data_IF_821091927189
#
_entry.id   IF_821091927189
#
_cell.length_a   1.000
_cell.length_b   1.000
_cell.length_c   1.000
_cell.angle_alpha   90.00
_cell.angle_beta   90.00
_cell.angle_gamma   90.00
#
_symmetry.space_group_name_H-M   'P 1'
#
loop_
_entity.id
_entity.type
_entity.pdbx_description
1 polymer ?
#
# COMPACT_ATOMS: atom_id res chain seq x y z
N UNK A 1 17.45 -0.37 -18.34
CA UNK A 1 16.35 -0.04 -18.25
C UNK A 1 15.55 0.13 -19.59
N UNK A 2 14.58 -0.52 -20.17
CA UNK A 2 14.00 -0.65 -21.39
C UNK A 2 13.15 -0.61 -21.26
N UNK A 3 11.88 0.16 -21.07
CA UNK A 3 10.68 0.26 -21.58
C UNK A 3 9.71 -0.53 -22.58
N UNK A 4 9.58 -1.66 -22.15
CA UNK A 4 8.62 -1.98 -23.33
C UNK A 4 7.40 -1.87 -23.67
N UNK A 5 7.05 -1.70 -24.86
CA UNK A 5 6.00 -1.18 -25.02
C UNK A 5 5.02 -2.00 -25.10
N UNK A 6 3.85 -1.75 -24.40
CA UNK A 6 2.50 -1.53 -24.45
C UNK A 6 2.46 -2.67 -25.16
N UNK A 7 1.89 -3.72 -24.95
CA UNK A 7 1.01 -5.02 -26.16
C UNK A 7 0.03 -3.87 -26.33
N UNK A 8 -0.12 -3.77 -27.71
CA UNK A 8 -1.56 -2.80 -28.06
C UNK A 8 -2.39 -4.23 -28.70
N UNK A 9 -3.24 -4.28 -28.20
CA UNK A 9 -4.30 -5.24 -28.82
C UNK A 9 -5.26 -3.92 -29.68
N UNK A 10 -6.04 -3.65 -30.27
CA UNK A 10 -6.74 -2.86 -31.11
C UNK A 10 -7.68 -2.33 -30.12
N UNK A 11 -7.66 -1.30 -29.21
CA UNK A 11 -8.80 -0.37 -28.43
C UNK A 11 -8.47 -1.60 -26.75
N UNK A 12 -7.27 -2.22 -26.79
CA UNK A 12 -7.31 -2.56 -25.43
C UNK A 12 -5.86 -2.51 -24.72
N UNK A 13 -5.48 -1.83 -24.09
CA UNK A 13 -4.22 -0.67 -23.20
C UNK A 13 -3.89 -1.33 -22.27
N UNK A 14 -3.05 -2.02 -22.12
CA UNK A 14 -2.18 -2.53 -20.21
C UNK A 14 -1.13 -1.17 -20.52
N UNK A 15 -1.14 -0.89 -19.15
CA UNK A 15 -0.50 0.56 -19.06
C UNK A 15 0.40 -0.22 -17.23
N UNK A 16 1.75 -0.62 -17.69
CA UNK A 16 2.15 -1.15 -16.91
C UNK A 16 3.45 -0.08 -15.72
N UNK A 17 2.87 1.02 -15.33
CA UNK A 17 3.40 2.44 -15.14
C UNK A 17 3.83 1.77 -13.55
N UNK A 18 4.13 1.00 -13.07
CA UNK A 18 4.85 -0.16 -11.53
C UNK A 18 5.52 -1.12 -11.66
N UNK A 19 6.13 -1.05 -13.60
CA UNK A 19 7.35 -1.69 -13.87
C UNK A 19 7.23 -2.88 -13.70
N UNK A 20 5.87 -3.94 -13.36
CA UNK A 20 6.25 -5.28 -13.14
C UNK A 20 6.28 -5.70 -14.59
N UNK A 21 7.03 -7.10 -14.29
CA UNK A 21 7.13 -8.54 -15.06
C UNK A 21 6.98 -9.52 -14.69
N UNK A 22 6.71 -10.62 -15.85
CA UNK A 22 6.96 -12.12 -15.20
C UNK A 22 8.75 -12.07 -13.96
N UNK A 23 8.29 -13.13 -13.30
CA UNK A 23 9.14 -13.12 -12.34
C UNK A 23 9.63 -11.98 -11.52
N UNK A 24 9.42 -10.55 -11.59
CA UNK A 24 9.38 -9.65 -10.65
C UNK A 24 8.45 -10.24 -9.28
N UNK A 25 9.25 -9.68 -7.77
CA UNK A 25 8.78 -9.72 -6.67
C UNK A 25 7.79 -8.30 -6.41
N UNK A 26 6.47 -8.72 -5.87
CA UNK A 26 5.99 -7.74 -5.43
C UNK A 26 6.11 -7.56 -3.87
N UNK A 27 6.43 -5.91 -3.53
CA UNK A 27 6.77 -6.25 -2.13
C UNK A 27 5.47 -5.40 -1.69
N UNK A 28 5.50 -5.51 0.00
CA UNK A 28 4.04 -5.03 0.57
C UNK A 28 4.05 -3.81 1.19
N UNK A 29 5.51 -3.01 1.07
CA UNK A 29 6.11 -1.77 0.97
C UNK A 29 5.38 -0.48 0.29
N UNK A 30 5.07 -1.39 -1.18
CA UNK A 30 4.18 -0.05 -2.15
C UNK A 30 2.45 -0.82 -2.57
N UNK A 31 1.56 0.14 -2.80
CA UNK A 31 0.56 0.02 -3.84
C UNK A 31 0.41 -1.51 -3.94
N UNK A 32 -0.88 -2.18 -3.79
CA UNK A 32 -0.84 -3.68 -4.36
C UNK A 32 -1.72 -3.26 -6.00
N UNK A 33 -1.15 -2.20 -6.54
CA UNK A 33 -1.89 -1.57 -7.87
C UNK A 33 -0.71 -2.80 -8.87
N UNK A 34 -0.93 -4.12 -9.57
CA UNK A 34 -0.18 -4.16 -9.96
C UNK A 34 -0.23 -3.66 -11.79
N UNK A 35 -1.07 -3.75 -12.67
CA UNK A 35 -1.75 -2.62 -13.71
C UNK A 35 -2.59 -1.94 -13.72
N UNK A 36 -2.94 -1.54 -15.14
CA UNK A 36 -4.49 -0.43 -15.40
C UNK A 36 -4.60 -1.57 -16.55
N UNK A 37 -5.59 -1.87 -16.69
CA UNK A 37 -6.45 -2.90 -18.01
C UNK A 37 -7.64 -1.64 -19.15
N UNK A 38 -6.95 -0.67 -19.43
CA UNK A 38 -7.58 0.06 -20.64
C UNK A 38 -8.20 -0.31 -21.19
N UNK A 39 -9.73 -0.15 -21.75
CA UNK A 39 -10.17 -1.08 -22.88
C UNK A 39 -11.51 0.76 -23.76
N UNK A 40 -10.93 0.50 -24.77
CA UNK A 40 -11.71 1.75 -25.75
C UNK A 40 -12.31 1.06 -26.91
N UNK A 41 -13.88 1.08 -27.15
CA UNK A 41 -14.46 0.92 -28.23
C UNK A 41 -15.04 2.03 -28.90
N UNK A 42 -16.35 2.01 -29.88
CA UNK A 42 -16.91 3.03 -30.19
C UNK A 42 -18.00 3.28 -29.48
N UNK A 43 -18.14 2.40 -28.66
CA UNK A 43 -19.62 2.20 -27.72
C UNK A 43 -19.76 1.58 -26.64
N UNK A 44 -20.35 1.49 -25.75
CA UNK A 44 -20.12 0.61 -24.61
C UNK A 44 -20.47 -0.59 -24.68
N UNK A 45 -21.37 -1.51 -25.48
CA UNK A 45 -21.37 -2.58 -25.48
C UNK A 45 -19.74 -3.18 -26.27
N UNK A 46 -19.59 -2.99 -27.56
CA UNK A 46 -18.18 -3.23 -27.43
C UNK A 46 -17.54 -2.84 -26.77
N UNK A 47 -17.05 -2.27 -25.59
CA UNK A 47 -16.36 -1.88 -24.79
C UNK A 47 -16.17 -2.76 -23.62
N UNK A 48 -17.15 -3.29 -22.90
CA UNK A 48 -17.79 -4.49 -22.29
C UNK A 48 -17.77 -5.66 -22.96
N UNK A 49 -17.86 -6.14 -24.07
CA UNK A 49 -17.65 -7.43 -24.98
C UNK A 49 -15.86 -7.08 -25.03
N UNK A 50 -15.08 -6.14 -25.54
CA UNK A 50 -13.59 -6.27 -25.01
C UNK A 50 -12.84 -6.65 -23.25
N UNK A 51 -13.34 -6.01 -23.05
CA UNK A 51 -13.27 -6.07 -21.62
C UNK A 51 -13.17 -7.48 -21.04
N UNK A 52 -14.27 -8.27 -21.46
CA UNK A 52 -14.61 -9.28 -21.17
C UNK A 52 -13.13 -10.26 -21.61
N UNK A 53 -13.35 -10.27 -23.03
CA UNK A 53 -12.03 -11.31 -23.51
C UNK A 53 -10.78 -10.80 -23.04
N UNK A 54 -10.68 -9.65 -22.86
CA UNK A 54 -9.43 -8.93 -22.25
C UNK A 54 -9.10 -10.06 -20.76
N UNK A 55 -9.98 -9.72 -19.83
CA UNK A 55 -10.10 -10.25 -18.64
C UNK A 55 -10.17 -11.60 -18.45
N UNK A 56 -10.53 -12.35 -19.51
CA UNK A 56 -10.71 -13.47 -19.72
C UNK A 56 -9.23 -13.87 -20.07
N UNK A 57 -8.44 -13.30 -21.39
CA UNK A 57 -7.17 -13.31 -21.67
C UNK A 57 -6.04 -13.43 -20.55
N UNK A 58 -6.79 -12.72 -19.47
CA UNK A 58 -5.38 -11.85 -18.26
C UNK A 58 -5.30 -13.55 -17.43
N UNK A 59 -3.97 -13.75 -17.59
CA UNK A 59 -3.31 -14.50 -16.49
C UNK A 59 -2.37 -14.11 -15.65
N UNK A 60 -2.67 -14.02 -14.59
CA UNK A 60 -0.92 -13.37 -13.40
C UNK A 60 -1.58 -15.06 -12.39
N UNK A 61 -0.42 -15.34 -12.42
CA UNK A 61 -0.04 -16.76 -11.54
C UNK A 61 1.22 -15.88 -10.07
N UNK A 62 0.92 -16.57 -8.87
CA UNK A 62 1.69 -16.59 -8.10
C UNK A 62 1.11 -15.58 -6.66
N UNK A 63 0.43 -14.57 -6.97
CA UNK A 63 -0.08 -13.69 -6.44
C UNK A 63 -1.83 -13.83 -5.92
N UNK A 64 -2.30 -13.21 -4.86
CA UNK A 64 -3.86 -13.17 -4.88
C UNK A 64 -4.27 -11.83 -5.87
N UNK A 65 -5.13 -11.73 -6.61
CA UNK A 65 -5.58 -10.90 -7.24
C UNK A 65 -7.16 -10.44 -7.28
N UNK A 66 -7.33 -9.17 -7.49
CA UNK A 66 -9.02 -8.64 -8.32
C UNK A 66 -9.58 -9.39 -9.31
N UNK A 67 -9.20 -10.40 -9.82
CA UNK A 67 -9.40 -10.36 -11.45
C UNK A 67 -10.86 -11.23 -11.19
N UNK A 68 -11.31 -12.32 -10.07
CA UNK A 68 -12.37 -12.52 -9.97
C UNK A 68 -13.15 -11.93 -9.67
N UNK A 69 -13.71 -11.04 -9.28
CA UNK A 69 -13.90 -9.20 -8.97
C UNK A 69 -14.67 -8.92 -10.51
N UNK A 70 -13.01 -8.80 -10.71
CA UNK A 70 -13.36 -7.80 -12.11
C UNK A 70 -13.84 -8.29 -12.87
N UNK A 71 -13.77 -9.88 -13.06
CA UNK A 71 -14.68 -10.52 -14.14
C UNK A 71 -16.61 -10.25 -13.88
N UNK A 72 -16.61 -10.84 -12.90
CA UNK A 72 -18.28 -10.51 -12.30
C UNK A 72 -18.73 -8.95 -12.51
N UNK A 73 -17.93 -8.14 -12.18
CA UNK A 73 -18.40 -6.54 -12.60
C UNK A 73 -18.88 -6.61 -13.51
N UNK A 74 -17.62 -6.71 -14.96
CA UNK A 74 -18.05 -6.92 -16.41
C UNK A 74 -19.26 -7.26 -16.80
N UNK A 75 -19.62 -8.36 -16.34
CA UNK A 75 -21.07 -9.43 -16.70
C UNK A 75 -21.78 -8.88 -15.68
N UNK A 76 -22.43 -8.48 -14.07
CA UNK A 76 -23.40 -8.01 -13.84
C UNK A 76 -24.18 -7.23 -14.52
N UNK A 77 -25.21 -7.03 -14.29
CA UNK A 77 -26.81 -7.00 -14.82
C UNK A 77 -26.72 -5.14 -14.68
N UNK A 78 -26.45 -4.74 -13.48
CA UNK A 78 -26.37 -3.47 -12.65
C UNK A 78 -25.18 -2.63 -13.50
N UNK A 79 -24.31 -3.14 -13.90
CA UNK A 79 -23.06 -2.20 -14.36
C UNK A 79 -22.92 -2.74 -15.92
N UNK A 80 -23.51 -3.75 -16.70
CA UNK A 80 -23.96 -4.30 -18.08
C UNK A 80 -25.44 -3.23 -18.49
N UNK A 81 -25.93 -2.71 -18.05
CA UNK A 81 -27.57 -2.34 -17.94
C UNK A 81 -28.63 -3.23 -19.04
N UNK A 82 -27.98 -4.52 -18.78
CA UNK A 82 -29.00 -5.31 -19.92
C UNK A 82 -30.35 -5.29 -19.14
N UNK A 83 -30.81 -4.86 -18.32
CA UNK A 83 -32.48 -4.16 -17.87
C UNK A 83 -32.92 -3.07 -18.36
N UNK A 84 -31.78 -1.99 -19.01
CA UNK A 84 -32.21 -1.25 -19.53
C UNK A 84 -31.92 0.12 -18.88
N UNK A 85 -31.62 -0.19 -17.83
CA UNK A 85 -31.12 0.64 -16.25
C UNK A 85 -29.52 0.61 -16.20
N UNK A 86 -28.32 1.55 -16.19
CA UNK A 86 -27.44 1.34 -15.85
C UNK A 86 -27.45 1.26 -14.01
N UNK A 87 -27.10 0.96 -13.12
CA UNK A 87 -27.44 0.98 -11.55
C UNK A 87 -26.45 0.55 -10.84
N UNK A 88 -25.18 1.41 -11.08
CA UNK A 88 -24.25 1.56 -10.07
C UNK A 88 -24.44 2.87 -9.33
N UNK A 89 -23.98 2.65 -7.94
CA UNK A 89 -23.33 3.66 -7.34
C UNK A 89 -22.33 3.18 -6.31
N UNK A 90 -21.96 4.48 -5.52
CA UNK A 90 -20.85 4.52 -4.87
C UNK A 90 -20.81 3.58 -3.68
N UNK A 91 -21.96 2.87 -2.91
CA UNK A 91 -22.10 1.98 -2.54
C UNK A 91 -22.18 0.50 -3.09
N UNK A 92 -22.43 0.48 -4.44
CA UNK A 92 -22.87 -0.60 -4.93
C UNK A 92 -22.63 -2.20 -4.34
N UNK A 93 -21.05 -2.23 -4.60
CA UNK A 93 -20.12 -3.18 -4.86
C UNK A 93 -20.59 -3.66 -3.03
N UNK A 94 -20.70 -2.81 -2.26
CA UNK A 94 -21.09 -3.22 -0.62
C UNK A 94 -22.18 -4.21 -0.29
N UNK A 95 -22.87 -3.42 -1.44
CA UNK A 95 -24.69 -3.86 -1.39
C UNK A 95 -24.72 -5.04 -2.05
N UNK A 96 -23.98 -5.35 -2.89
CA UNK A 96 -24.39 -6.62 -4.01
C UNK A 96 -23.45 -8.03 -3.21
N UNK A 97 -24.40 -9.08 -2.84
CA UNK A 97 -23.54 -10.16 -1.67
C UNK A 97 -22.84 -10.89 -2.74
N UNK A 98 -22.78 -11.17 -3.91
CA UNK A 98 -21.89 -11.72 -5.18
C UNK A 98 -20.53 -10.85 -4.67
N UNK A 99 -20.73 -9.50 -5.06
CA UNK A 99 -19.41 -8.42 -5.78
C UNK A 99 -18.67 -8.76 -4.33
N UNK A 100 -19.51 -8.47 -2.91
CA UNK A 100 -19.13 -8.26 -2.15
C UNK A 100 -17.81 -9.52 -1.66
N UNK A 101 -18.19 -10.91 -1.27
CA UNK A 101 -17.65 -11.68 -1.52
C UNK A 101 -16.65 -12.04 -2.48
N UNK A 102 -16.79 -11.96 -3.42
CA UNK A 102 -15.71 -12.09 -4.78
C UNK A 102 -14.33 -10.77 -4.43
N UNK A 103 -14.58 -9.75 -3.99
CA UNK A 103 -14.05 -9.04 -3.64
C UNK A 103 -13.39 -9.07 -2.42
N UNK A 104 -13.88 -9.64 -1.23
CA UNK A 104 -13.44 -10.32 -0.04
C UNK A 104 -12.34 -11.90 -0.31
N UNK A 105 -12.82 -12.81 -1.47
CA UNK A 105 -12.32 -13.49 -1.76
C UNK A 105 -10.54 -13.30 -2.68
N UNK A 106 -10.57 -11.78 -3.65
CA UNK A 106 -9.72 -11.41 -3.85
C UNK A 106 -8.18 -10.82 -3.03
N UNK A 107 -8.56 -11.05 -2.12
CA UNK A 107 -7.66 -10.63 -0.95
C UNK A 107 -6.20 -11.89 -1.00
N UNK A 108 -7.30 -13.06 -1.13
CA UNK A 108 -6.75 -14.50 -0.97
C UNK A 108 -6.75 -14.94 0.23
N UNK A 109 -6.79 -16.34 0.55
CA UNK A 109 -6.69 -16.88 1.56
C UNK A 109 -5.06 -16.51 1.76
N UNK A 110 -4.81 -15.57 2.79
CA UNK A 110 -3.50 -16.12 3.08
C UNK A 110 -3.77 -17.33 4.14
N UNK A 111 -2.97 -18.23 3.84
CA UNK A 111 -2.69 -19.38 4.39
C UNK A 111 -2.33 -19.66 6.18
N UNK A 112 -4.21 -19.91 6.51
CA UNK A 112 -4.17 -19.80 7.64
C UNK A 112 -3.60 -21.57 8.91
N UNK A 113 -2.07 -21.48 8.25
CA UNK A 113 -1.17 -22.19 8.94
C UNK A 113 -1.50 -21.48 10.39
N UNK A 114 -2.28 -22.19 11.30
CA UNK A 114 -2.83 -22.56 13.09
C UNK A 114 -2.10 -20.70 13.12
N UNK A 115 -2.48 -19.47 13.02
CA UNK A 115 -1.74 -18.45 13.35
C UNK A 115 -1.96 -17.92 14.70
N UNK A 116 -0.58 -16.86 15.17
CA UNK A 116 -0.55 -16.88 16.44
C UNK A 116 -1.66 -15.47 16.38
N UNK A 117 -2.23 -15.29 17.45
CA UNK A 117 -3.12 -13.90 17.44
C UNK A 117 -2.52 -12.70 18.51
N UNK A 118 -2.41 -12.04 17.80
CA UNK A 118 -1.93 -10.87 18.62
C UNK A 118 -2.72 -9.43 18.50
N UNK A 119 -2.56 -8.62 19.96
CA UNK A 119 -3.38 -7.53 20.41
C UNK A 119 -2.47 -6.49 20.11
N UNK A 120 -2.97 -5.86 18.84
CA UNK A 120 -2.86 -4.81 18.46
C UNK A 120 -3.26 -3.47 18.76
N UNK A 121 -3.01 -2.03 19.67
CA UNK A 121 -3.55 -1.13 20.04
C UNK A 121 -4.09 -0.05 18.90
N UNK A 122 -5.48 0.04 18.44
CA UNK A 122 -6.08 0.62 17.50
C UNK A 122 -6.88 1.86 17.87
N UNK A 123 -6.43 3.33 18.12
CA UNK A 123 -7.36 4.51 18.52
C UNK A 123 -7.80 4.37 20.02
N UNK A 124 -6.78 4.09 20.56
CA UNK A 124 -7.04 3.15 22.05
C UNK A 124 -7.65 2.24 22.94
N UNK A 125 -8.04 1.28 21.88
CA UNK A 125 -8.44 0.27 21.99
C UNK A 125 -7.45 -1.00 21.43
N UNK A 126 -7.85 -2.60 22.14
CA UNK A 126 -7.17 -3.19 21.93
C UNK A 126 -7.85 -3.89 20.88
N UNK A 127 -7.31 -4.25 19.69
CA UNK A 127 -7.92 -5.14 18.18
C UNK A 127 -6.87 -7.11 18.65
N UNK A 128 -7.95 -7.43 18.87
CA UNK A 128 -7.54 -9.11 18.31
C UNK A 128 -6.99 -8.95 17.14
N UNK A 129 -5.77 -8.94 16.42
CA UNK A 129 -5.38 -9.56 14.68
C UNK A 129 -4.63 -10.97 14.99
N UNK A 130 -5.23 -12.19 14.50
CA UNK A 130 -4.69 -13.06 13.89
C UNK A 130 -4.00 -13.07 12.83
N UNK A 131 -2.44 -13.53 12.41
CA UNK A 131 -1.33 -13.49 11.51
C UNK A 131 -0.81 -15.28 11.30
N UNK A 132 -1.38 -15.01 10.31
CA UNK A 132 -1.61 -16.16 9.45
C UNK A 132 -0.02 -16.73 9.69
N UNK A 133 0.65 -18.03 9.92
CA UNK A 133 2.19 -18.56 9.25
C UNK A 133 2.77 -18.52 10.61
N UNK A 134 2.40 -18.02 11.84
CA UNK A 134 3.23 -17.49 12.95
C UNK A 134 2.94 -18.98 14.02
N UNK A 135 3.87 -19.75 14.73
CA UNK A 135 3.29 -20.73 15.41
C UNK A 135 3.04 -19.71 16.67
N UNK A 136 2.21 -20.46 17.61
CA UNK A 136 1.78 -19.76 18.75
C UNK A 136 3.30 -19.98 19.94
N UNK A 137 3.64 -19.46 20.26
CA UNK A 137 5.27 -19.97 21.34
C UNK A 137 4.80 -20.16 21.81
N UNK A 138 5.86 -21.08 22.78
CA UNK A 138 5.59 -22.03 23.80
C UNK A 138 5.71 -20.66 24.73
N UNK A 139 5.03 -20.67 26.18
CA UNK A 139 5.07 -19.66 27.10
C UNK A 139 6.86 -19.56 27.59
N UNK A 140 7.45 -20.14 27.45
CA UNK A 140 9.12 -19.87 27.36
C UNK A 140 9.17 -19.61 26.46
N UNK A 141 9.10 -19.12 24.91
CA UNK A 141 9.29 -18.89 24.06
C UNK A 141 8.85 -17.65 24.00
N UNK A 142 7.73 -17.27 24.62
CA UNK A 142 6.87 -16.06 24.73
C UNK A 142 7.82 -15.28 25.87
N UNK A 143 8.19 -15.94 27.16
CA UNK A 143 8.98 -15.56 28.13
C UNK A 143 10.20 -14.88 27.56
N UNK A 144 10.81 -15.64 26.78
CA UNK A 144 12.68 -15.39 26.30
C UNK A 144 11.91 -14.21 25.06
N UNK A 145 10.77 -14.53 24.76
CA UNK A 145 10.76 -13.26 23.43
C UNK A 145 10.50 -11.85 23.81
N UNK A 146 9.94 -11.74 25.00
CA UNK A 146 9.48 -10.87 25.95
C UNK A 146 10.80 -9.81 26.87
N UNK A 147 11.60 -10.99 26.90
CA UNK A 147 12.87 -10.46 27.26
C UNK A 147 13.99 -10.13 26.40
N UNK A 148 13.85 -10.99 25.25
CA UNK A 148 14.82 -10.34 24.18
C UNK A 148 14.20 -9.03 23.45
N UNK A 149 12.41 -8.74 23.73
CA UNK A 149 11.90 -7.85 23.25
C UNK A 149 11.96 -6.34 24.12
N UNK A 150 12.40 -7.67 25.47
CA UNK A 150 12.76 -5.92 26.17
C UNK A 150 14.19 -5.54 25.94
N UNK A 151 15.06 -6.52 25.63
CA UNK A 151 16.82 -6.24 25.37
C UNK A 151 16.61 -5.36 23.89
N UNK A 152 16.13 -6.06 22.77
CA UNK A 152 15.70 -5.30 21.91
C UNK A 152 14.77 -4.65 21.55
N UNK A 153 14.08 -3.70 23.30
CA UNK A 153 13.46 -2.20 22.78
C UNK A 153 14.47 -1.43 24.10
N UNK A 154 15.51 -1.89 24.43
CA UNK A 154 16.56 -1.38 24.97
C UNK A 154 17.89 -1.19 24.09
N UNK A 155 17.98 -1.94 23.02
CA UNK A 155 18.54 -2.06 21.93
C UNK A 155 18.27 -1.21 20.36
N UNK A 156 16.59 -1.52 20.43
CA UNK A 156 16.09 -0.18 19.72
C UNK A 156 15.79 1.34 20.09
N UNK A 157 15.54 1.40 21.35
CA UNK A 157 15.79 2.72 22.03
C UNK A 157 17.38 3.11 21.79
N UNK A 158 18.20 2.43 21.44
CA UNK A 158 20.00 2.50 21.24
C UNK A 158 19.73 2.51 19.49
N UNK A 159 18.84 2.43 18.28
CA UNK A 159 19.13 2.03 17.39
C UNK A 159 17.99 2.78 15.86
N UNK A 160 16.59 3.54 16.78
CA UNK A 160 15.79 3.97 15.90
C UNK A 160 16.25 5.54 16.62
N UNK A 161 17.48 5.86 16.72
CA UNK A 161 18.34 6.88 16.98
C UNK A 161 17.72 8.29 16.33
N UNK A 162 17.00 9.24 16.64
CA UNK A 162 17.15 10.97 16.27
C UNK A 162 16.29 11.47 15.19
N UNK A 163 16.37 10.38 14.15
CA UNK A 163 17.03 10.64 12.59
C UNK A 163 15.39 10.84 11.85
N UNK A 164 14.90 11.60 11.47
CA UNK A 164 13.95 11.81 10.47
C UNK A 164 14.47 11.57 8.96
N UNK A 165 13.85 10.60 8.57
CA UNK A 165 14.07 10.14 7.39
C UNK A 165 13.22 10.03 6.28
N UNK A 166 13.20 10.00 4.97
CA UNK A 166 12.40 10.04 3.94
C UNK A 166 12.54 8.55 3.62
N UNK A 167 10.98 8.64 3.45
CA UNK A 167 10.25 7.18 3.26
C UNK A 167 10.31 6.56 2.13
N UNK A 168 10.69 7.26 1.42
CA UNK A 168 10.53 7.03 -0.16
C UNK A 168 11.46 8.42 -0.94
N UNK A 169 11.81 8.16 -2.30
CA UNK A 169 12.50 9.07 -2.88
C UNK A 169 11.50 10.36 -3.80
N UNK A 170 12.10 11.29 -3.06
CA UNK A 170 10.79 12.48 -3.28
C UNK A 170 11.20 13.95 -2.86
N UNK A 171 10.65 14.71 -3.53
CA UNK A 171 11.06 16.45 -3.77
C UNK A 171 10.50 16.68 -1.87
N UNK A 172 11.21 17.62 -1.17
CA UNK A 172 10.74 18.76 -0.29
C UNK A 172 9.66 19.61 -1.19
N UNK A 173 8.99 19.89 -0.23
CA UNK A 173 8.00 20.84 -0.93
C UNK A 173 7.98 21.52 0.58
N UNK A 174 7.89 21.73 1.61
CA UNK A 174 7.98 22.82 2.58
C UNK A 174 8.41 21.92 3.64
N UNK A 175 9.05 23.14 4.34
CA UNK A 175 9.65 22.72 5.65
C UNK A 175 9.14 23.32 6.88
N UNK A 176 8.72 22.74 8.21
CA UNK A 176 7.70 23.16 8.85
C UNK A 176 8.39 23.46 10.04
N UNK A 177 9.83 23.39 10.54
CA UNK A 177 10.55 23.82 11.36
C UNK A 177 12.08 24.41 10.93
N UNK A 178 12.53 24.85 11.60
CA UNK A 178 14.25 25.74 11.48
C UNK A 178 15.04 24.54 12.30
N UNK A 179 16.36 24.85 11.89
CA UNK A 179 17.53 24.11 12.54
C UNK A 179 17.75 24.94 13.69
N UNK A 180 17.53 23.69 15.03
CA UNK A 180 17.63 24.18 16.49
C UNK A 180 16.27 24.90 17.11
N UNK A 181 15.12 24.41 16.39
CA UNK A 181 13.53 24.73 16.74
C UNK A 181 13.44 23.43 17.76
N UNK A 182 12.62 23.37 18.76
CA UNK A 182 11.82 22.70 19.83
C UNK A 182 10.75 21.66 19.29
N UNK A 183 10.19 20.49 18.60
CA UNK A 183 9.57 19.81 18.19
C UNK A 183 9.02 18.49 19.52
N UNK A 184 7.91 18.59 19.38
CA UNK A 184 7.11 17.02 20.50
C UNK A 184 7.41 16.03 19.76
N UNK A 185 6.86 14.60 19.90
CA UNK A 185 6.53 13.42 19.77
C UNK A 185 5.51 13.40 18.46
N UNK A 186 5.68 13.26 17.26
CA UNK A 186 4.13 13.52 15.97
C UNK A 186 4.21 15.20 15.50
N UNK A 187 4.34 15.83 15.95
CA UNK A 187 5.54 17.52 15.32
C UNK A 187 5.65 17.37 13.77
N UNK A 188 4.94 18.20 13.00
CA UNK A 188 5.55 18.16 11.66
C UNK A 188 6.68 18.74 11.13
N UNK A 189 7.62 18.22 11.10
CA UNK A 189 9.19 18.45 10.62
C UNK A 189 9.41 18.95 9.11
N UNK A 190 8.59 18.11 8.53
CA UNK A 190 8.42 18.53 7.01
C UNK A 190 7.81 17.64 5.65
N UNK A 191 7.39 18.68 4.63
CA UNK A 191 6.42 17.87 3.63
C UNK A 191 7.02 17.77 2.83
N UNK A 192 7.32 16.49 1.91
CA UNK A 192 7.55 15.70 0.52
C UNK A 192 6.63 14.75 0.01
N UNK A 193 6.69 15.59 -1.37
CA UNK A 193 5.76 15.39 -2.49
C UNK A 193 6.98 13.97 -3.22
N UNK A 194 6.43 12.70 -3.54
CA UNK A 194 6.55 11.62 -4.35
C UNK A 194 4.59 11.32 -4.97
N UNK A 195 5.07 10.85 -6.16
CA UNK A 195 4.05 10.06 -6.83
C UNK A 195 3.11 10.87 -6.74
N UNK A 196 3.22 12.64 -7.32
CA UNK A 196 1.79 13.66 -6.89
C UNK A 196 1.18 13.57 -5.64
N UNK A 197 1.67 12.90 -4.72
CA UNK A 197 0.88 13.24 -3.32
C UNK A 197 2.09 13.96 -2.34
N UNK A 198 0.99 14.18 -1.38
CA UNK A 198 2.44 15.11 -0.44
C UNK A 198 2.25 14.40 0.76
N UNK A 199 3.55 14.01 0.96
CA UNK A 199 3.60 13.19 2.79
C UNK A 199 4.22 13.95 3.93
N UNK A 200 3.32 13.96 4.95
CA UNK A 200 3.92 14.89 6.06
C UNK A 200 5.24 13.93 6.88
N UNK A 201 5.98 14.33 7.30
CA UNK A 201 7.10 13.84 7.87
C UNK A 201 7.04 14.31 9.72
N UNK A 202 7.02 12.85 10.43
CA UNK A 202 6.45 13.80 11.66
C UNK A 202 7.95 13.57 12.61
N UNK A 203 7.96 13.83 13.52
CA UNK A 203 9.14 14.11 14.70
C UNK A 203 8.95 12.60 15.26
N UNK A 204 10.44 11.57 15.24
CA UNK A 204 9.84 10.34 16.12
C UNK A 204 9.81 10.76 17.31
N UNK A 205 10.86 11.74 18.13
CA UNK A 205 11.12 12.02 19.15
C UNK A 205 10.96 13.57 19.49
N UNK A 206 10.73 14.07 21.00
CA UNK A 206 10.83 15.00 21.39
C UNK A 206 12.01 15.85 21.42
N UNK A 207 12.68 16.60 20.96
CA UNK A 207 13.82 17.55 21.29
C UNK A 207 14.07 18.45 20.23
N UNK A 208 15.54 19.34 19.79
CA UNK A 208 16.03 19.95 19.30
C UNK A 208 16.19 19.63 17.84
N UNK A 209 15.72 20.29 17.05
CA UNK A 209 16.49 19.58 15.39
C UNK A 209 17.56 20.50 15.19
N UNK A 210 18.14 19.03 14.30
CA UNK A 210 19.92 19.42 14.10
C UNK A 210 20.52 18.80 12.85
N UNK A 211 20.81 19.71 12.41
CA UNK A 211 21.73 18.83 10.25
C UNK A 211 20.26 18.71 9.58
N UNK A 212 19.60 19.91 9.73
CA UNK A 212 18.36 20.42 8.07
C UNK A 212 19.11 20.79 7.44
N UNK A 213 19.50 20.10 6.36
CA UNK A 213 20.84 20.32 5.59
C UNK A 213 19.86 20.48 4.03
N UNK A 214 18.83 20.17 4.02
CA UNK A 214 17.55 20.15 2.93
C UNK A 214 16.90 21.57 2.37
N UNK A 215 16.65 22.11 0.96
CA UNK A 215 15.90 23.22 1.17
C UNK A 215 14.79 22.62 0.09
N UNK A 216 13.60 23.52 0.36
CA UNK A 216 12.37 23.34 -0.25
C UNK A 216 12.91 23.31 -2.00
N UNK A 217 12.36 22.61 -2.71
CA UNK A 217 13.00 21.73 -4.15
C UNK A 217 13.72 20.89 -4.33
N UNK A 218 14.55 20.45 -3.01
CA UNK A 218 14.97 19.28 -3.02
C UNK A 218 14.96 18.65 -3.14
N UNK A 219 15.55 17.37 -4.21
CA UNK A 219 14.73 15.49 -4.04
C UNK A 219 16.03 15.07 -3.62
N UNK A 220 15.33 14.20 -2.62
CA UNK A 220 15.51 13.08 -1.38
C UNK A 220 15.70 11.94 -2.09
N UNK A 221 16.42 10.72 -1.89
CA UNK A 221 16.45 9.25 -2.21
C UNK A 221 15.87 8.93 -0.59
N UNK A 222 15.19 7.58 -1.06
CA UNK A 222 14.56 6.39 0.04
C UNK A 222 15.62 6.58 0.86
N UNK A 223 15.14 6.71 2.14
CA UNK A 223 16.77 6.35 3.93
C UNK A 223 17.11 7.90 3.60
N UNK A 224 16.87 8.74 3.02
CA UNK A 224 17.54 10.11 3.24
C UNK A 224 17.53 10.52 3.94
N UNK A 225 18.38 10.73 5.50
CA UNK A 225 18.46 11.84 6.36
C UNK A 225 18.13 13.21 6.25
N UNK A 226 17.03 13.90 6.74
CA UNK A 226 16.21 15.31 6.31
C UNK A 226 17.26 16.18 7.80
N UNK A 227 17.01 15.38 9.02
CA UNK A 227 17.75 15.85 10.13
C UNK A 227 17.68 14.93 11.12
N UNK A 228 18.06 15.58 12.22
CA UNK A 228 17.76 14.57 13.79
C UNK A 228 17.30 15.14 14.48
N UNK A 229 16.75 14.78 15.90
CA UNK A 229 15.72 15.90 16.61
C UNK A 229 17.06 14.76 17.88
N UNK A 230 17.66 15.71 19.20
CA UNK A 230 18.62 15.55 20.10
C UNK A 230 17.78 15.92 21.03
N UNK A 231 17.50 15.33 22.26
CA UNK A 231 17.02 15.34 23.43
C UNK A 231 18.01 16.38 23.95
#
# INVERSE_FOLDING_TARGET
>A
MSNGPARHVIGVTFSDTVCVRAGSAVSVQFDSLLAKLIVVAADRTQALERARRALGELVIEGVPTSMLFLRAVVTHDAFTAAGGRFDVHTGWVESDPVLATQLQQAGGEVPTTAGATIEVPVGGRWLTVAVPGMASPSSKVLAAAREQASERRARSADASSDAVLAPMQSTVVGLEVAEGDHVEVGDPVAVVEAMKMQHLLLAPAAGRVTGLDVIVGASVAHGAVLCRIIA
#
